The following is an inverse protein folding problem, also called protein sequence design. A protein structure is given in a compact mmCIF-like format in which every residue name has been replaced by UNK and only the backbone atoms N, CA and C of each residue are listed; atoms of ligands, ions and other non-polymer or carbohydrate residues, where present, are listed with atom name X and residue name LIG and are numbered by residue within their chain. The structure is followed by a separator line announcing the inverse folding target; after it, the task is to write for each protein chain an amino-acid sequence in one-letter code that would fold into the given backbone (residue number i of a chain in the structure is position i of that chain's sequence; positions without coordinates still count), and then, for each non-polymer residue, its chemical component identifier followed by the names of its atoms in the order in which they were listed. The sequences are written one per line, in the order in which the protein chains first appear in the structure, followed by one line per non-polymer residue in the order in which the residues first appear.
data_IF_157626722480
#
_entry.id   IF_157626722480
#
_cell.length_a   1.000
_cell.length_b   1.000
_cell.length_c   1.000
_cell.angle_alpha   90.00
_cell.angle_beta   90.00
_cell.angle_gamma   90.00
#
_symmetry.space_group_name_H-M   'P 1'
#
loop_
_entity.id
_entity.type
_entity.pdbx_description
1 polymer ?
#
# COMPACT_ATOMS: atom_id res chain seq x y z
N UNK A 1 -10.12 -8.31 -5.42
CA UNK A 1 -8.94 -7.74 -7.13
C UNK A 1 -8.86 -6.54 -6.61
N UNK A 2 -9.49 -5.11 -6.87
CA UNK A 2 -9.05 -3.91 -6.69
C UNK A 2 -9.35 -3.36 -4.95
N UNK A 3 -9.78 -3.86 -4.10
CA UNK A 3 -9.88 -3.48 -2.82
C UNK A 3 -8.55 -4.06 -1.57
N UNK A 4 -8.12 -5.21 -2.86
CA UNK A 4 -7.04 -6.21 -1.98
C UNK A 4 -5.48 -5.41 -2.73
N UNK A 5 -5.42 -5.16 -3.74
CA UNK A 5 -4.22 -5.08 -4.74
C UNK A 5 -4.27 -3.26 -4.08
N UNK A 6 -4.98 -2.50 -3.78
CA UNK A 6 -4.79 -1.17 -3.18
C UNK A 6 -4.04 -1.11 -1.80
N UNK A 7 -4.54 -2.35 -1.22
CA UNK A 7 -3.67 -2.42 -0.19
C UNK A 7 -2.46 -2.86 0.07
N UNK A 8 -1.86 -2.91 -0.66
CA UNK A 8 -0.56 -2.41 -0.96
C UNK A 8 0.56 -1.22 -0.56
N UNK A 9 -0.54 0.20 -0.84
CA UNK A 9 -0.48 0.94 -0.22
C UNK A 9 0.20 1.13 1.31
N UNK A 10 0.13 -0.22 1.79
CA UNK A 10 0.30 -0.15 3.32
C UNK A 10 2.07 -0.30 3.43
N UNK A 11 2.66 -0.46 2.18
CA UNK A 11 4.03 -0.29 2.13
C UNK A 11 3.95 0.55 1.03
N UNK A 12 5.25 1.81 1.70
CA UNK A 12 5.75 2.57 0.89
C UNK A 12 5.18 4.21 0.90
N UNK A 13 5.74 4.80 0.30
CA UNK A 13 5.26 6.66 0.16
C UNK A 13 5.01 7.48 -0.49
N UNK A 14 4.10 8.32 -0.86
CA UNK A 14 4.33 8.99 -1.96
C UNK A 14 5.09 10.53 -2.12
N UNK A 15 5.41 10.80 -3.10
CA UNK A 15 6.91 11.90 -3.01
C UNK A 15 6.28 13.08 -3.98
N UNK A 16 6.65 14.44 -4.04
CA UNK A 16 6.38 15.59 -4.59
C UNK A 16 7.08 15.37 -6.04
N UNK A 17 8.35 15.00 -5.46
CA UNK A 17 9.29 14.90 -7.12
C UNK A 17 8.73 13.79 -8.14
N UNK A 18 7.80 12.90 -7.52
CA UNK A 18 7.35 11.85 -8.60
C UNK A 18 5.56 11.61 -8.99
N UNK A 19 4.71 11.61 -7.66
CA UNK A 19 3.39 11.77 -8.32
C UNK A 19 3.11 13.20 -8.08
N UNK A 20 3.69 14.20 -7.53
CA UNK A 20 3.01 15.47 -7.09
C UNK A 20 1.90 15.24 -6.58
N UNK A 21 1.46 14.19 -5.74
CA UNK A 21 0.54 14.47 -4.77
C UNK A 21 0.45 14.77 -3.42
N UNK A 22 1.74 14.93 -3.24
CA UNK A 22 1.96 15.27 -1.87
C UNK A 22 3.07 16.77 -1.78
N UNK A 23 2.95 17.42 -0.30
CA UNK A 23 4.04 18.25 -0.38
C UNK A 23 5.65 17.92 0.35
N UNK A 24 5.40 16.54 0.53
CA UNK A 24 6.65 15.87 1.18
C UNK A 24 7.32 15.25 -0.18
N UNK A 25 8.88 15.64 -0.07
CA UNK A 25 9.83 15.36 -1.09
C UNK A 25 10.88 14.52 -0.98
N UNK A 26 11.94 13.97 -1.14
CA UNK A 26 13.18 13.55 -1.49
C UNK A 26 14.04 13.77 0.45
N UNK A 27 14.06 14.97 0.47
CA UNK A 27 14.19 15.45 1.82
C UNK A 27 13.56 16.26 2.61
N UNK A 28 12.15 16.08 2.43
CA UNK A 28 10.98 16.57 3.27
C UNK A 28 10.31 15.27 3.68
N UNK A 29 9.97 14.98 4.70
CA UNK A 29 8.85 14.24 5.37
C UNK A 29 8.23 14.46 6.28
N UNK A 30 7.59 13.48 6.82
CA UNK A 30 6.72 13.76 8.00
C UNK A 30 7.26 13.25 8.95
N UNK A 31 6.52 12.82 9.97
CA UNK A 31 6.98 12.31 11.55
C UNK A 31 7.40 10.39 11.41
N UNK A 32 7.14 9.90 10.59
CA UNK A 32 7.19 9.08 10.24
C UNK A 32 8.45 8.66 9.35
N UNK A 33 8.20 9.86 7.93
CA UNK A 33 9.23 9.58 7.00
C UNK A 33 10.90 10.17 7.43
N UNK A 34 10.89 11.23 7.70
CA UNK A 34 11.61 12.49 7.61
C UNK A 34 13.41 11.88 8.14
N UNK A 35 13.37 10.50 8.81
CA UNK A 35 14.91 9.86 8.99
C UNK A 35 14.86 9.02 8.06
N UNK A 36 14.21 8.88 7.25
CA UNK A 36 14.54 7.85 6.17
C UNK A 36 13.92 6.12 6.55
N UNK A 37 14.66 5.25 5.77
CA UNK A 37 14.28 4.09 6.37
C UNK A 37 15.09 3.21 7.83
N UNK A 38 14.04 2.97 8.39
CA UNK A 38 14.30 2.56 9.67
C UNK A 38 15.26 1.27 10.09
N UNK A 39 15.20 0.75 8.91
CA UNK A 39 16.93 -0.48 8.82
C UNK A 39 17.80 -0.26 8.23
N UNK A 40 18.08 1.11 8.07
CA UNK A 40 19.26 1.15 7.10
C UNK A 40 19.95 2.42 8.01
N UNK A 41 21.29 2.29 8.26
CA UNK A 41 22.14 2.90 9.14
C UNK A 41 21.91 4.47 8.28
N UNK A 42 22.03 4.90 6.89
CA UNK A 42 22.07 6.09 6.08
C UNK A 42 20.80 5.71 5.25
N UNK A 43 19.98 6.17 5.36
CA UNK A 43 19.26 6.44 4.07
C UNK A 43 19.30 7.43 3.15
N UNK A 44 19.39 7.41 2.15
CA UNK A 44 20.00 8.27 0.68
C UNK A 44 18.71 8.95 0.16
N UNK A 45 17.43 8.40 0.93
CA UNK A 45 16.28 8.98 0.11
C UNK A 45 15.11 8.90 1.26
N UNK A 46 15.57 9.74 2.80
CA UNK A 46 14.39 10.39 3.43
C UNK A 46 13.20 10.54 2.76
N UNK A 47 12.04 11.02 3.64
CA UNK A 47 11.03 11.95 3.22
C UNK A 47 10.03 11.17 2.73
N UNK A 48 8.63 11.87 1.56
CA UNK A 48 7.55 11.51 1.59
C UNK A 48 6.46 11.38 2.42
N UNK A 49 5.41 10.92 1.85
CA UNK A 49 4.10 10.85 3.28
C UNK A 49 3.85 9.39 2.81
N UNK A 50 3.54 8.47 4.15
CA UNK A 50 3.26 7.32 3.96
C UNK A 50 1.84 7.20 4.11
N UNK A 51 1.41 6.34 3.61
CA UNK A 51 0.00 5.47 4.15
C UNK A 51 -0.23 5.07 5.63
N UNK A 52 0.48 4.62 5.93
CA UNK A 52 0.95 4.02 7.05
C UNK A 52 2.21 4.31 7.99
N UNK A 53 2.26 4.09 9.57
CA UNK A 53 3.39 4.63 10.14
C UNK A 53 4.38 3.41 9.92
N UNK A 54 4.17 2.25 9.83
CA UNK A 54 4.86 1.44 9.23
C UNK A 54 5.05 1.15 7.60
N UNK A 55 5.15 1.78 7.20
CA UNK A 55 5.62 1.91 5.66
C UNK A 55 6.28 0.61 5.13
N UNK A 56 7.09 -0.08 6.03
CA UNK A 56 7.76 -1.04 5.55
C UNK A 56 7.46 -2.39 6.10
N UNK A 57 6.19 -2.48 6.65
CA UNK A 57 5.71 -3.55 7.06
C UNK A 57 4.61 -3.63 6.30
N UNK A 58 4.31 -5.13 5.70
CA UNK A 58 2.73 -5.48 4.95
C UNK A 58 1.97 -6.64 5.57
N UNK A 59 0.95 -5.29 6.19
CA UNK A 59 0.43 -5.73 7.20
C UNK A 59 -1.65 -5.05 6.77
N UNK A 60 -2.69 -5.20 7.13
CA UNK A 60 -3.95 -4.69 7.27
C UNK A 60 -3.68 -3.07 7.75
N UNK A 61 -3.09 -2.67 8.13
CA UNK A 61 -2.63 -1.18 8.43
C UNK A 61 -3.03 -0.32 7.96
N UNK A 62 -3.38 -0.22 6.08
CA UNK A 62 -3.76 0.54 5.60
C UNK A 62 -5.01 1.06 5.89
N UNK A 63 -5.87 -0.10 5.90
CA UNK A 63 -7.23 -0.25 6.20
C UNK A 63 -7.60 0.01 7.63
N UNK A 64 -6.61 -0.08 8.85
CA UNK A 64 -7.01 -0.24 10.29
C UNK A 64 -6.67 1.40 10.36
N UNK A 65 -5.75 1.74 9.84
CA UNK A 65 -5.38 3.42 10.04
C UNK A 65 -5.81 4.55 9.35
N UNK A 66 -6.70 4.46 7.87
CA UNK A 66 -7.44 4.69 7.09
C UNK A 66 -8.70 5.27 8.18
N UNK A 67 -9.04 6.52 7.85
CA UNK A 67 -10.36 7.29 9.00
C UNK A 67 -9.50 7.82 10.33
N UNK A 68 -8.44 7.33 10.74
CA UNK A 68 -7.82 8.11 12.27
C UNK A 68 -7.24 9.46 12.40
N UNK A 69 -7.36 10.54 10.78
CA UNK A 69 -7.26 11.40 11.02
C UNK A 69 -5.76 11.84 11.58
N UNK A 70 -4.68 10.82 10.71
CA UNK A 70 -3.60 11.54 11.81
C UNK A 70 -2.78 12.04 10.38
N UNK A 71 -2.68 13.52 10.72
CA UNK A 71 -1.93 14.47 9.95
C UNK A 71 -0.40 14.04 8.91
N UNK A 72 0.13 13.25 9.32
CA UNK A 72 1.51 12.90 8.93
C UNK A 72 1.12 11.53 7.82
N UNK A 73 -0.47 10.85 7.66
CA UNK A 73 0.25 10.06 6.87
C UNK A 73 -1.06 10.50 5.70
N UNK A 74 -0.64 9.86 4.58
CA UNK A 74 -1.68 10.06 3.33
C UNK A 74 -3.13 9.52 2.96
N UNK A 75 -3.91 10.23 2.70
CA UNK A 75 -5.37 9.22 2.26
C UNK A 75 -5.52 9.57 0.64
N UNK A 76 -5.57 9.27 -0.06
CA UNK A 76 -5.82 9.98 -1.78
C UNK A 76 -7.42 9.66 -1.52
N UNK A 77 -8.19 10.70 -2.64
CA UNK A 77 -9.38 10.27 -2.72
C UNK A 77 -9.45 8.53 -3.22
N UNK A 78 -8.94 8.17 -4.36
CA UNK A 78 -8.94 6.84 -4.42
C UNK A 78 -8.89 5.55 -3.05
N UNK A 79 -8.33 5.89 -2.06
CA UNK A 79 -8.13 5.17 -0.53
C UNK A 79 -9.18 5.79 -0.08
N UNK A 80 -10.18 6.72 -0.03
CA UNK A 80 -11.24 6.93 0.57
C UNK A 80 -12.55 6.80 -0.07
N UNK A 81 -12.61 6.50 -1.24
CA UNK A 81 -13.53 5.58 -1.68
C UNK A 81 -13.87 4.53 -1.29
N UNK A 82 -12.74 3.64 -1.01
CA UNK A 82 -13.23 2.25 -0.30
C UNK A 82 -13.98 2.27 0.51
N UNK A 83 -14.15 3.12 1.76
CA UNK A 83 -15.34 3.29 2.30
C UNK A 83 -16.80 3.86 2.35
N UNK A 84 -16.77 4.25 1.17
CA UNK A 84 -17.88 4.80 0.90
C UNK A 84 -18.83 4.22 -0.53
N UNK A 85 -17.71 3.62 -1.39
CA UNK A 85 -18.77 2.87 -2.70
C UNK A 85 -18.92 1.35 -1.93
N UNK A 86 -20.93 0.98 -2.50
CA UNK A 86 -21.05 -0.13 -2.15
C UNK A 86 -20.48 -1.66 -2.39
N UNK A 87 -19.90 -1.28 -3.66
CA UNK A 87 -18.81 -2.42 -4.02
C UNK A 87 -17.59 -2.79 -3.28
N UNK A 88 -16.93 -1.46 -2.96
CA UNK A 88 -15.80 -1.70 -2.25
C UNK A 88 -15.89 -1.97 -0.28
N UNK A 89 -17.05 -1.13 0.03
CA UNK A 89 -16.77 -0.98 1.32
C UNK A 89 -17.33 -2.68 1.94
N UNK A 90 -18.08 -3.21 1.57
CA UNK A 90 -17.72 -4.94 2.30
C UNK A 90 -16.72 -5.22 2.43
N UNK A 91 -15.61 -5.56 1.29
CA UNK A 91 -14.25 -5.78 1.37
C UNK A 91 -13.41 -5.17 2.25
N UNK A 92 -13.33 -3.62 2.53
CA UNK A 92 -12.84 -2.47 2.89
C UNK A 92 -12.70 -3.09 4.56
N UNK A 93 -13.99 -3.19 4.73
CA UNK A 93 -14.27 -3.72 6.44
C UNK A 93 -13.84 -5.00 6.21
N UNK A 94 -14.17 -5.73 5.91
CA UNK A 94 -13.49 -7.24 5.92
C UNK A 94 -11.71 -7.21 5.91
N UNK A 95 -11.37 -6.66 5.17
CA UNK A 95 -9.56 -6.63 5.43
C UNK A 95 -9.30 -6.00 6.79
N UNK A 96 -9.87 -4.51 6.82
CA UNK A 96 -9.75 -3.82 8.10
C UNK A 96 -9.83 -4.88 9.40
N UNK A 97 -11.14 -5.92 9.80
CA UNK A 97 -11.13 -7.01 10.67
C UNK A 97 -10.50 -8.27 11.03
N UNK A 98 -9.79 -8.56 9.21
CA UNK A 98 -8.93 -9.56 9.22
C UNK A 98 -7.64 -9.38 8.60
N UNK A 99 -6.52 -9.48 8.87
CA UNK A 99 -5.20 -9.83 8.06
C UNK A 99 -5.17 -10.86 7.45
N UNK A 100 -5.94 -12.10 7.95
CA UNK A 100 -6.05 -13.39 7.30
C UNK A 100 -6.75 -13.17 5.80
N UNK A 101 -8.00 -12.42 5.66
CA UNK A 101 -8.90 -12.20 5.15
C UNK A 101 -8.19 -11.09 3.73
N UNK A 102 -7.47 -10.11 3.89
CA UNK A 102 -6.71 -9.47 3.44
C UNK A 102 -5.99 -10.44 2.71
N UNK A 103 -4.79 -10.92 3.46
CA UNK A 103 -3.40 -11.68 2.76
C UNK A 103 -4.27 -12.91 1.79
N UNK A 104 -5.54 -13.39 2.04
CA UNK A 104 -5.80 -14.59 1.41
C UNK A 104 -6.23 -13.97 -0.17
N UNK A 105 -6.83 -12.70 0.26
CA UNK A 105 -7.36 -11.87 -0.76
C UNK A 105 -6.14 -11.03 -2.16
N UNK A 106 -5.57 -10.22 -1.11
CA UNK A 106 -4.10 -10.16 -1.91
C UNK A 106 -3.05 -10.88 -2.68
N UNK A 107 -2.88 -12.24 -2.01
CA UNK A 107 -2.08 -13.36 -2.72
C UNK A 107 -2.67 -13.90 -4.23
N UNK A 108 -3.89 -14.33 -4.21
CA UNK A 108 -4.78 -14.59 -5.40
C UNK A 108 -4.86 -13.18 -6.76
N UNK A 109 -5.15 -11.64 -5.76
CA UNK A 109 -5.03 -10.47 -7.19
C UNK A 109 -3.81 -10.78 -7.45
N UNK A 110 -2.72 -10.60 -6.93
CA UNK A 110 -1.44 -10.24 -7.11
C UNK A 110 -1.01 -11.09 -8.17
N UNK A 111 -0.93 -12.69 -7.84
CA UNK A 111 -0.54 -13.47 -8.59
C UNK A 111 -1.40 -13.61 -9.96
N UNK A 112 -3.01 -12.99 -10.16
CA UNK A 112 -3.47 -12.47 -11.19
C UNK A 112 -3.24 -11.26 -12.16
N UNK A 113 -2.46 -10.65 -11.47
CA UNK A 113 -2.12 -8.77 -11.68
C UNK A 113 -0.67 -9.06 -12.31
N UNK A 114 0.39 -9.61 -11.95
CA UNK A 114 1.59 -10.25 -12.10
C UNK A 114 1.32 -11.12 -13.46
N UNK A 115 0.30 -11.73 -13.98
CA UNK A 115 0.30 -13.07 -15.06
C UNK A 115 -0.22 -11.97 -16.21
N UNK A 116 -0.82 -11.08 -16.21
CA UNK A 116 -1.89 -10.54 -16.72
C UNK A 116 -1.41 -10.22 -18.15
N UNK A 117 -1.86 -10.84 -19.26
CA UNK A 117 -1.63 -10.73 -20.80
C UNK A 117 -0.11 -11.46 -20.82
N UNK A 118 0.59 -12.10 -19.59
CA UNK A 118 1.78 -12.77 -20.13
C UNK A 118 1.37 -14.25 -21.50
N UNK A 119 2.22 -14.50 -21.83
CA UNK A 119 2.32 -15.98 -22.26
C UNK A 119 3.80 -16.68 -21.58
N UNK A 120 3.28 -18.16 -20.93
CA UNK A 120 4.55 -18.58 -20.59
C UNK A 120 4.60 -19.63 -21.67
N UNK A 121 6.46 -20.06 -21.35
CA UNK A 121 6.83 -21.28 -21.78
C UNK A 121 7.41 -22.03 -20.83
N UNK A 122 7.06 -23.50 -20.26
CA UNK A 122 5.53 -24.10 -21.20
C UNK A 122 4.14 -23.45 -20.47
N UNK A 123 3.00 -23.68 -21.08
CA UNK A 123 2.22 -22.70 -20.38
C UNK A 123 1.60 -22.96 -19.06
N UNK A 124 1.72 -23.66 -18.17
CA UNK A 124 1.49 -23.80 -17.19
C UNK A 124 2.31 -22.89 -15.82
N UNK A 125 3.37 -22.55 -16.62
CA UNK A 125 4.77 -21.68 -16.44
C UNK A 125 5.21 -22.28 -15.60
N UNK A 126 6.53 -21.86 -14.86
CA UNK A 126 7.56 -22.92 -13.57
C UNK A 126 7.22 -22.21 -12.44
N UNK A 127 7.21 -22.64 -11.59
CA UNK A 127 6.95 -22.85 -9.97
C UNK A 127 8.73 -23.36 -9.66
N UNK A 128 9.14 -22.54 -8.95
CA UNK A 128 10.61 -22.75 -8.39
C UNK A 128 10.88 -23.98 -7.25
N UNK A 129 11.31 -24.45 -7.13
CA UNK A 129 12.07 -25.97 -6.70
C UNK A 129 12.19 -25.02 -4.86
#
# INVERSE_FOLDING_TARGET
DVVALIGAHTIGRAFKERSGTVEEGVFKGTAYTSKGCPVLEKSETPGGRSWTKNWLKFDNSYFTDMGNKDNDTVTFPTDSVLMSDSGFRPHFEDFKRSQDAFFAAYICSHKKLSELGSKFEPKAGITGV
#
